data_IF_452387318712
#
_entry.id   IF_452387318712
#
_cell.length_a   1.000
_cell.length_b   1.000
_cell.length_c   1.000
_cell.angle_alpha   90.00
_cell.angle_beta   90.00
_cell.angle_gamma   90.00
#
_symmetry.space_group_name_H-M   'P 1'
#
loop_
_entity.id
_entity.type
_entity.pdbx_description
1 polymer ?
#
# COMPACT_ATOMS: atom_id res chain seq x y z
N UNK A 1 12.08 5.59 -7.35
CA UNK A 1 13.13 6.31 -6.92
C UNK A 1 12.43 7.43 -5.72
N UNK A 2 13.33 7.43 -4.51
CA UNK A 2 13.16 8.59 -3.49
C UNK A 2 14.32 9.46 -3.32
N UNK A 3 13.71 10.64 -2.93
CA UNK A 3 14.24 12.34 -3.14
C UNK A 3 14.16 12.53 -1.97
N UNK A 4 14.99 12.96 -0.75
CA UNK A 4 14.70 13.55 0.36
C UNK A 4 15.99 14.86 0.10
N UNK A 5 14.82 15.80 0.49
CA UNK A 5 15.11 17.11 0.77
C UNK A 5 16.30 17.74 1.74
N UNK A 6 17.74 17.28 1.89
CA UNK A 6 18.63 17.44 2.93
C UNK A 6 17.75 16.86 4.34
N UNK A 7 17.64 17.66 5.23
CA UNK A 7 17.24 16.94 7.00
C UNK A 7 16.09 18.08 6.82
N UNK A 8 14.94 18.82 5.82
CA UNK A 8 14.36 19.06 5.63
C UNK A 8 12.59 18.36 6.26
N UNK A 9 12.88 17.02 6.49
CA UNK A 9 12.03 16.10 6.44
C UNK A 9 11.32 15.98 4.93
N UNK A 10 11.26 17.05 4.10
CA UNK A 10 10.23 16.77 2.69
C UNK A 10 11.00 15.71 2.42
N UNK A 11 10.00 14.76 1.17
CA UNK A 11 10.27 14.24 -0.03
C UNK A 11 9.69 13.60 -0.63
N UNK A 12 10.17 13.12 -1.86
CA UNK A 12 9.48 12.71 -2.87
C UNK A 12 10.07 11.58 -3.79
N UNK A 13 8.96 10.85 -4.20
CA UNK A 13 9.18 9.76 -5.15
C UNK A 13 8.35 9.35 -6.28
N UNK A 14 8.64 8.12 -6.64
CA UNK A 14 7.68 7.32 -7.63
C UNK A 14 8.32 5.86 -7.95
N UNK A 15 7.01 5.01 -7.32
CA UNK A 15 7.62 3.47 -7.75
C UNK A 15 6.68 3.29 -8.91
N UNK A 16 6.87 2.62 -9.65
CA UNK A 16 6.76 1.88 -11.03
C UNK A 16 6.31 0.20 -10.86
N UNK A 17 5.65 -0.01 -11.40
CA UNK A 17 4.64 -1.82 -11.59
C UNK A 17 4.70 -2.23 -12.67
N UNK A 18 4.83 -3.40 -13.04
CA UNK A 18 3.70 -4.14 -14.23
C UNK A 18 2.75 -4.38 -13.77
N UNK A 19 1.37 -4.48 -14.27
CA UNK A 19 0.22 -5.21 -13.45
C UNK A 19 -0.93 -5.41 -14.74
N UNK A 20 -1.82 -6.44 -14.24
CA UNK A 20 -2.63 -7.25 -15.43
C UNK A 20 -3.75 -7.12 -14.95
N UNK A 21 -4.39 -6.45 -13.50
CA UNK A 21 -6.03 -6.83 -13.13
C UNK A 21 -6.90 -5.83 -13.57
N UNK A 22 -6.51 -4.55 -14.19
CA UNK A 22 -7.06 -3.70 -15.06
C UNK A 22 -7.02 -3.68 -16.92
N UNK A 23 -8.22 -4.29 -17.26
CA UNK A 23 -8.09 -4.24 -18.61
C UNK A 23 -7.39 -2.85 -19.56
N UNK A 24 -7.15 -3.19 -20.28
CA UNK A 24 -6.21 -2.35 -21.06
C UNK A 24 -4.88 -1.27 -20.45
N UNK A 25 -4.09 -1.94 -19.56
CA UNK A 25 -3.13 -1.47 -18.69
C UNK A 25 -2.44 -2.68 -18.83
N UNK A 26 -1.10 -2.39 -18.73
CA UNK A 26 0.52 -3.10 -17.86
C UNK A 26 0.97 -2.36 -16.81
N UNK A 27 0.89 -1.19 -16.70
CA UNK A 27 1.84 -0.43 -16.04
C UNK A 27 0.63 0.72 -15.10
N UNK A 28 1.39 0.34 -13.72
CA UNK A 28 1.30 1.22 -12.75
C UNK A 28 2.32 2.14 -12.29
N UNK A 29 1.87 3.35 -12.16
CA UNK A 29 3.19 4.68 -12.02
C UNK A 29 2.84 5.41 -10.41
N UNK A 30 3.08 5.09 -9.34
CA UNK A 30 2.85 5.67 -8.10
C UNK A 30 3.86 6.76 -7.80
N UNK A 31 2.85 7.89 -7.99
CA UNK A 31 4.10 9.83 -7.30
C UNK A 31 3.15 9.75 -6.08
N UNK A 32 4.60 9.97 -5.51
CA UNK A 32 3.99 10.37 -4.29
C UNK A 32 5.13 11.57 -3.08
N UNK A 33 4.56 12.09 -2.34
CA UNK A 33 5.64 12.80 -1.96
C UNK A 33 4.70 13.12 -0.37
N UNK A 34 5.63 13.67 0.77
CA UNK A 34 5.39 13.94 2.03
C UNK A 34 5.93 14.64 2.84
N UNK A 35 6.00 14.59 4.27
CA UNK A 35 6.65 15.35 5.14
C UNK A 35 6.82 14.56 6.48
N UNK A 36 7.80 14.17 6.81
CA UNK A 36 8.27 13.21 7.98
C UNK A 36 8.76 14.29 9.44
N UNK A 37 8.72 13.83 10.54
CA UNK A 37 8.74 14.82 11.62
C UNK A 37 8.68 13.81 13.09
N UNK A 38 9.35 14.23 14.12
CA UNK A 38 9.03 13.42 15.17
C UNK A 38 8.26 14.54 16.08
N UNK A 39 7.55 13.85 16.90
CA UNK A 39 6.56 14.56 17.77
C UNK A 39 6.09 13.83 19.11
N UNK A 40 6.01 13.79 20.09
CA UNK A 40 5.31 12.85 20.97
C UNK A 40 6.14 11.37 21.30
N UNK A 41 7.26 11.20 21.17
CA UNK A 41 7.94 9.96 20.81
C UNK A 41 7.58 9.24 20.17
N UNK A 42 6.95 10.00 18.81
CA UNK A 42 6.47 9.22 17.12
C UNK A 42 7.23 9.59 16.42
N UNK A 43 7.84 8.72 15.21
CA UNK A 43 8.14 9.40 13.99
C UNK A 43 6.90 9.64 13.08
N UNK A 44 6.63 10.67 12.70
CA UNK A 44 5.61 10.97 12.06
C UNK A 44 5.79 10.95 10.32
N UNK A 45 4.52 10.23 9.63
CA UNK A 45 4.95 10.72 8.06
C UNK A 45 3.20 11.11 7.53
N UNK A 46 3.29 11.84 7.34
CA UNK A 46 2.40 12.75 6.41
C UNK A 46 1.95 12.86 5.06
N UNK A 47 1.33 12.74 4.09
CA UNK A 47 1.66 12.92 2.35
C UNK A 47 0.26 12.72 1.72
N UNK A 48 1.05 12.43 0.54
CA UNK A 48 -0.07 12.29 -0.42
C UNK A 48 0.34 11.30 -1.59
N UNK A 49 -0.34 10.26 -2.26
CA UNK A 49 0.00 9.76 -3.25
C UNK A 49 -0.87 9.66 -4.42
N UNK A 50 -0.57 9.59 -5.81
CA UNK A 50 -1.44 9.20 -6.72
C UNK A 50 -0.87 7.97 -7.27
N UNK A 51 -1.43 7.18 -7.58
CA UNK A 51 -1.33 5.53 -8.39
C UNK A 51 -2.09 6.41 -10.02
N UNK A 52 -1.14 6.07 -10.97
CA UNK A 52 -1.80 5.73 -11.91
C UNK A 52 -1.63 4.86 -13.22
N UNK A 53 -2.67 4.55 -13.93
CA UNK A 53 -2.83 3.61 -14.81
C UNK A 53 -2.81 3.80 -16.28
N UNK A 54 -1.89 4.51 -16.92
CA UNK A 54 -2.03 5.14 -18.15
C UNK A 54 -2.79 4.30 -19.07
N UNK A 55 -2.74 3.37 -19.47
CA UNK A 55 -3.81 2.37 -20.24
C UNK A 55 -5.13 2.60 -19.62
N UNK A 56 -5.63 2.78 -18.77
CA UNK A 56 -7.10 2.82 -18.21
C UNK A 56 -7.02 3.93 -17.28
N UNK A 57 -7.47 4.82 -17.21
CA UNK A 57 -7.55 6.20 -15.80
C UNK A 57 -8.72 5.42 -14.77
N UNK A 58 -9.49 4.88 -14.97
CA UNK A 58 -10.72 4.50 -14.43
C UNK A 58 -9.73 3.87 -12.67
N UNK A 59 -8.88 3.23 -13.07
CA UNK A 59 -7.62 2.60 -11.70
C UNK A 59 -7.48 3.46 -11.02
N UNK A 60 -7.41 5.22 -11.47
CA UNK A 60 -6.68 6.36 -11.04
C UNK A 60 -7.11 6.49 -9.69
N UNK A 61 -6.45 6.79 -8.50
CA UNK A 61 -6.66 7.27 -7.02
C UNK A 61 -5.30 8.00 -6.70
N UNK A 62 -6.18 8.63 -5.40
CA UNK A 62 -5.45 9.41 -5.10
C UNK A 62 -5.42 9.82 -3.38
N UNK A 63 -4.47 9.37 -2.57
CA UNK A 63 -4.51 9.13 -1.26
C UNK A 63 -4.38 10.31 -0.57
N UNK A 64 -4.65 10.61 0.46
CA UNK A 64 -3.70 11.28 1.12
C UNK A 64 -3.54 10.41 2.71
N UNK A 65 -2.41 9.98 3.42
CA UNK A 65 -1.84 9.15 4.27
C UNK A 65 -1.94 10.35 5.29
N UNK A 66 -1.41 9.19 6.82
CA UNK A 66 -0.35 9.50 7.72
C UNK A 66 -0.62 8.15 8.45
N UNK A 67 1.00 8.52 8.92
CA UNK A 67 1.74 7.08 9.64
C UNK A 67 2.26 7.74 10.85
N UNK A 68 2.63 6.73 11.67
CA UNK A 68 2.91 6.97 13.07
C UNK A 68 3.71 5.84 13.25
N UNK A 69 4.85 6.21 13.37
CA UNK A 69 5.83 4.89 14.04
C UNK A 69 6.35 4.95 15.28
N UNK A 70 6.59 4.09 16.31
CA UNK A 70 6.90 3.65 17.20
C UNK A 70 7.62 2.44 17.91
N UNK A 71 9.18 2.38 17.89
CA UNK A 71 9.95 1.64 17.86
C UNK A 71 9.60 0.49 16.79
N UNK A 72 9.66 -0.90 16.61
CA UNK A 72 9.54 -1.67 15.53
C UNK A 72 7.79 -1.94 15.19
N UNK A 73 6.67 -0.79 15.22
CA UNK A 73 5.35 -1.04 15.24
C UNK A 73 5.48 0.84 14.08
N UNK A 74 4.18 0.35 12.98
CA UNK A 74 4.03 1.82 12.56
C UNK A 74 2.73 1.16 12.38
N UNK A 75 1.54 2.33 12.37
CA UNK A 75 -0.02 2.13 11.84
C UNK A 75 0.12 3.05 10.79
N UNK A 76 -0.59 3.28 10.04
CA UNK A 76 -0.95 3.82 8.55
C UNK A 76 -2.30 4.15 8.32
N UNK A 77 -3.05 5.17 8.32
CA UNK A 77 -3.96 5.21 7.51
C UNK A 77 -4.40 6.15 6.03
N UNK A 78 -4.63 5.36 5.26
CA UNK A 78 -4.20 5.91 3.76
C UNK A 78 -5.93 6.26 3.47
N UNK A 79 -6.89 7.99 2.86
CA UNK A 79 -7.80 8.15 2.45
C UNK A 79 -8.20 8.39 1.12
N UNK A 80 -8.94 7.97 0.41
CA UNK A 80 -9.01 8.15 -1.26
C UNK A 80 -10.31 9.12 -1.09
N UNK A 81 -9.06 10.54 -1.78
CA UNK A 81 -10.01 11.92 -2.33
C UNK A 81 -9.74 12.13 -3.79
N UNK A 82 -9.61 11.04 -4.30
CA UNK A 82 -10.14 10.99 -5.61
C UNK A 82 -11.32 10.64 -6.01
N UNK A 83 -12.02 10.79 -7.26
CA UNK A 83 -13.03 10.24 -7.55
C UNK A 83 -13.19 8.99 -7.44
N UNK A 84 -12.19 7.94 -8.96
CA UNK A 84 -12.05 7.12 -8.60
C UNK A 84 -11.17 6.24 -7.49
N UNK A 85 -11.27 4.79 -7.21
CA UNK A 85 -10.20 3.91 -6.48
C UNK A 85 -10.02 2.30 -6.98
N UNK A 86 -9.28 2.86 -7.16
CA UNK A 86 -8.83 1.51 -8.44
C UNK A 86 -9.88 0.63 -9.05
N UNK A 87 -10.52 1.50 -9.89
CA UNK A 87 -11.78 1.07 -10.57
C UNK A 87 -12.68 0.79 -9.98
N UNK A 88 -13.04 0.18 -8.63
CA UNK A 88 -13.73 -0.03 -8.05
C UNK A 88 -15.10 0.65 -7.82
N UNK A 89 -15.02 1.80 -8.16
CA UNK A 89 -16.14 3.00 -8.90
C UNK A 89 -16.30 3.16 -10.32
N UNK A 90 -16.38 4.13 -10.44
CA UNK A 90 -16.60 4.23 -12.43
C UNK A 90 -16.65 3.69 -13.44
N UNK A 91 -15.66 3.04 -13.43
CA UNK A 91 -15.76 1.45 -14.54
C UNK A 91 -16.71 0.34 -14.46
N UNK A 92 -16.58 0.15 -13.21
CA UNK A 92 -17.68 -1.25 -13.00
C UNK A 92 -19.19 -1.15 -13.12
N UNK A 93 -19.67 -0.23 -13.02
CA UNK A 93 -20.77 0.66 -12.96
C UNK A 93 -21.16 1.54 -13.83
N UNK A 94 -20.73 1.89 -14.66
CA UNK A 94 -21.33 3.25 -15.50
C UNK A 94 -22.24 3.72 -14.97
N UNK A 95 -22.00 3.94 -13.74
CA UNK A 95 -23.25 4.32 -12.69
C UNK A 95 -22.86 6.32 -12.02
N UNK A 96 -21.75 6.18 -12.57
CA UNK A 96 -21.48 7.45 -11.65
C UNK A 96 -21.02 7.87 -10.31
N UNK A 97 -20.75 6.33 -9.31
CA UNK A 97 -20.75 6.27 -8.25
C UNK A 97 -19.36 6.37 -7.87
N UNK A 98 -19.03 6.99 -6.52
CA UNK A 98 -17.68 7.31 -5.81
C UNK A 98 -16.68 6.17 -5.06
N UNK A 99 -15.76 6.48 -5.67
CA UNK A 99 -14.42 5.48 -4.73
C UNK A 99 -14.11 6.21 -3.50
N UNK A 100 -14.38 8.07 -3.92
CA UNK A 100 -14.04 8.69 -2.58
C UNK A 100 -14.34 8.41 -1.45
N UNK A 101 -13.73 8.46 -0.54
CA UNK A 101 -13.72 8.07 1.08
C UNK A 101 -14.20 6.44 1.26
N UNK A 102 -12.86 5.94 -0.03
CA UNK A 102 -12.22 4.61 0.75
C UNK A 102 -11.00 4.83 1.46
N UNK A 103 -10.99 4.20 2.23
CA UNK A 103 -9.61 4.40 3.58
C UNK A 103 -8.84 2.62 3.64
N UNK A 104 -7.69 2.50 4.30
CA UNK A 104 -6.94 1.96 4.40
C UNK A 104 -6.28 1.95 5.60
N UNK A 105 -6.71 1.09 6.81
CA UNK A 105 -5.71 1.03 7.66
C UNK A 105 -4.67 -0.25 8.20
N UNK A 106 -3.36 0.44 7.77
CA UNK A 106 -2.64 -0.62 8.21
C UNK A 106 -2.02 -0.30 9.92
N UNK A 107 -1.19 -1.73 10.07
CA UNK A 107 -0.52 -2.27 11.06
C UNK A 107 0.78 -2.46 10.62
N UNK A 108 1.65 -2.45 10.51
CA UNK A 108 3.30 -2.80 10.50
C UNK A 108 4.52 -3.39 11.73
N UNK A 109 4.93 -4.52 11.59
CA UNK A 109 5.80 -4.90 12.51
C UNK A 109 7.14 -5.08 11.41
N UNK A 110 8.48 -4.55 12.10
CA UNK A 110 10.03 -4.80 11.64
C UNK A 110 10.47 -4.62 12.77
N UNK A 111 11.11 -5.71 13.01
CA UNK A 111 12.40 -5.75 13.90
C UNK A 111 13.69 -7.06 13.74
N UNK A 112 14.69 -6.58 13.80
CA UNK A 112 15.38 -7.22 13.78
C UNK A 112 15.73 -8.22 14.98
N UNK A 113 15.75 -9.41 14.76
CA UNK A 113 15.61 -10.80 15.72
C UNK A 113 17.17 -11.60 15.94
N UNK A 114 17.83 -11.23 14.77
CA UNK A 114 19.27 -11.44 14.94
C UNK A 114 20.02 -11.04 14.10
N UNK A 115 21.58 -10.87 14.16
CA UNK A 115 22.37 -10.26 13.10
C UNK A 115 21.94 -10.71 11.68
N UNK A 116 21.41 -9.31 10.60
CA UNK A 116 20.86 -9.84 9.14
C UNK A 116 19.52 -10.07 9.47
N UNK A 117 18.31 -10.58 10.14
CA UNK A 117 16.94 -11.38 10.28
C UNK A 117 16.70 -10.34 10.63
N UNK A 118 15.51 -9.81 9.66
CA UNK A 118 14.33 -8.96 10.07
C UNK A 118 13.29 -9.92 10.06
N UNK A 119 12.39 -9.87 11.39
CA UNK A 119 11.09 -10.25 11.40
C UNK A 119 10.37 -9.54 10.35
N UNK A 120 9.21 -9.60 10.13
CA UNK A 120 8.24 -8.36 9.56
C UNK A 120 6.76 -9.17 9.28
N UNK A 121 5.33 -8.36 9.59
CA UNK A 121 4.36 -9.19 9.98
C UNK A 121 3.40 -7.59 9.27
N UNK A 122 2.36 -7.65 9.13
CA UNK A 122 0.91 -6.48 9.08
C UNK A 122 -0.23 -7.46 8.83
N UNK A 123 -0.93 -6.39 8.81
CA UNK A 123 -2.56 -6.56 9.10
C UNK A 123 -2.83 -4.99 8.19
N UNK A 124 -3.83 -5.29 7.95
CA UNK A 124 -4.89 -4.33 7.19
C UNK A 124 -6.30 -4.39 7.04
N UNK A 125 -6.90 -2.92 6.76
CA UNK A 125 -8.39 -3.16 6.83
C UNK A 125 -8.93 -2.17 5.77
N UNK A 126 -9.20 -2.90 4.51
CA UNK A 126 -9.85 -1.60 3.50
C UNK A 126 -11.38 -1.38 3.78
N UNK A 127 -12.04 -0.42 4.27
CA UNK A 127 -13.05 0.65 4.07
C UNK A 127 -13.48 0.88 2.84
N UNK A 128 -14.25 0.29 2.08
CA UNK A 128 -15.03 0.84 0.95
C UNK A 128 -16.22 1.93 0.99
N UNK A 129 -15.98 3.44 0.55
CA UNK A 129 -16.90 3.85 0.64
C UNK A 129 -18.47 3.78 0.21
N UNK A 130 -19.57 4.07 0.53
CA UNK A 130 -20.82 3.97 0.24
C UNK A 130 -21.35 3.56 -1.03
N UNK A 131 -20.93 4.23 -2.10
CA UNK A 131 -20.66 3.68 -3.61
C UNK A 131 -20.44 2.91 -3.87
N UNK A 132 -19.30 2.29 -3.21
CA UNK A 132 -18.61 0.89 -3.69
C UNK A 132 -19.16 -0.22 -3.11
N UNK A 133 -19.20 0.01 -2.12
CA UNK A 133 -20.69 -1.25 -1.29
C UNK A 133 -21.81 -1.05 -1.71
N UNK A 134 -22.31 -0.36 -2.22
CA UNK A 134 -23.17 -0.45 -2.92
C UNK A 134 -24.06 -1.39 -3.79
N UNK A 135 -22.64 -1.78 -4.75
CA UNK A 135 -22.29 -2.81 -5.18
C UNK A 135 -21.61 -4.29 -5.21
N UNK A 136 -21.86 -3.97 -3.78
CA UNK A 136 -21.88 -5.16 -3.08
C UNK A 136 -20.76 -5.45 -2.62
N UNK A 137 -19.39 -5.03 -2.79
CA UNK A 137 -18.06 -5.35 -2.65
C UNK A 137 -18.02 -5.18 -1.25
N UNK A 138 -17.62 -6.29 -0.39
CA UNK A 138 -17.01 -6.59 1.00
C UNK A 138 -16.05 -5.58 1.47
N UNK A 139 -16.05 -4.88 2.69
CA UNK A 139 -14.44 -4.39 3.16
C UNK A 139 -13.86 -5.95 3.61
N UNK A 140 -12.66 -5.84 3.75
CA UNK A 140 -11.72 -7.10 3.83
C UNK A 140 -10.58 -6.88 4.82
N UNK A 141 -9.82 -7.90 5.24
CA UNK A 141 -8.60 -7.34 6.05
C UNK A 141 -7.59 -8.23 5.11
N UNK A 142 -6.20 -8.04 5.21
CA UNK A 142 -5.15 -8.60 4.58
C UNK A 142 -4.25 -9.03 5.60
N UNK A 143 -3.06 -9.60 5.50
CA UNK A 143 -2.32 -9.83 6.58
C UNK A 143 -0.83 -10.12 5.77
N UNK A 144 0.56 -10.37 6.55
CA UNK A 144 1.76 -11.22 6.04
C UNK A 144 2.06 -11.21 7.07
N UNK A 145 2.90 -12.70 7.10
CA UNK A 145 4.14 -12.88 8.34
C UNK A 145 5.47 -13.23 7.54
N UNK A 146 6.50 -12.69 7.64
CA UNK A 146 8.04 -13.51 7.03
C UNK A 146 9.25 -12.96 7.81
N UNK A 147 10.15 -13.18 7.15
CA UNK A 147 11.12 -12.69 7.27
C UNK A 147 12.13 -12.46 5.79
N UNK A 148 13.08 -11.56 6.50
CA UNK A 148 14.53 -10.86 5.43
C UNK A 148 15.45 -11.29 6.09
N UNK A 149 16.49 -11.34 4.98
CA UNK A 149 17.52 -11.49 5.32
C UNK A 149 18.72 -10.48 4.65
N UNK A 150 19.55 -9.71 5.24
CA UNK A 150 20.37 -9.07 5.04
C UNK A 150 21.41 -9.36 4.56
N UNK A 151 22.14 -9.62 3.16
CA UNK A 151 23.16 -9.63 2.80
C UNK A 151 24.61 -8.82 2.54
N UNK A 152 23.84 -7.66 2.85
CA UNK A 152 24.90 -6.67 3.08
C UNK A 152 24.88 -5.58 1.54
N UNK A 153 25.50 -4.88 1.40
CA UNK A 153 25.74 -3.95 0.16
C UNK A 153 24.70 -3.39 -0.67
N UNK A 154 23.21 -3.56 0.48
CA UNK A 154 21.84 -3.44 -0.46
C UNK A 154 21.30 -4.24 -0.80
N UNK A 155 21.60 -5.47 -0.73
CA UNK A 155 21.41 -6.67 -1.17
C UNK A 155 20.27 -7.47 0.02
N UNK A 156 18.79 -8.26 -0.52
CA UNK A 156 18.70 -8.25 1.04
C UNK A 156 17.32 -9.66 0.09
N UNK A 157 17.01 -10.65 0.64
CA UNK A 157 15.95 -11.63 0.34
C UNK A 157 15.25 -11.90 1.53
N UNK A 158 13.76 -11.55 1.08
CA UNK A 158 12.62 -11.48 1.93
C UNK A 158 11.69 -13.23 1.32
N UNK A 159 11.08 -13.55 2.55
CA UNK A 159 9.73 -14.34 1.99
C UNK A 159 8.81 -14.33 3.15
N UNK A 160 7.58 -14.45 3.01
CA UNK A 160 6.15 -14.17 3.58
C UNK A 160 5.41 -14.72 3.49
N UNK A 161 4.58 -15.03 3.74
CA UNK A 161 2.99 -16.13 3.76
C UNK A 161 2.47 -14.55 4.10
N UNK A 162 1.38 -14.13 2.73
CA UNK A 162 0.18 -13.42 2.80
C UNK A 162 -0.86 -13.50 2.35
N UNK A 163 -2.28 -13.04 2.98
CA UNK A 163 -3.65 -13.32 2.21
C UNK A 163 -4.51 -12.43 2.66
N UNK A 164 -5.55 -12.77 2.26
CA UNK A 164 -6.66 -11.63 2.58
C UNK A 164 -7.72 -12.28 3.19
N UNK A 165 -8.89 -11.89 4.10
CA UNK A 165 -10.31 -12.65 3.63
C UNK A 165 -11.49 -11.99 2.70
N UNK A 166 -12.53 -12.89 3.07
CA UNK A 166 -13.72 -12.30 1.53
C UNK A 166 -12.99 -13.06 0.52
N UNK A 167 -12.40 -14.52 0.31
CA UNK A 167 -11.99 -15.24 -0.37
C UNK A 167 -13.07 -15.28 -1.08
N UNK A 168 -14.50 -16.06 -0.44
CA UNK A 168 -15.38 -15.86 -1.55
C UNK A 168 -15.69 -15.22 -2.24
N UNK A 169 -15.69 -14.02 -2.30
CA UNK A 169 -15.72 -12.30 -3.16
C UNK A 169 -14.31 -12.67 -4.23
N UNK A 170 -13.37 -12.34 -3.46
CA UNK A 170 -12.07 -11.72 -4.73
C UNK A 170 -11.19 -12.96 -4.77
N UNK A 171 -11.87 -14.30 -5.02
CA UNK A 171 -11.32 -15.68 -5.25
C UNK A 171 -9.62 -15.73 -5.10
N UNK A 172 -9.19 -15.77 -6.06
CA UNK A 172 -7.71 -16.04 -5.94
C UNK A 172 -7.17 -14.94 -5.75
N UNK A 173 -7.47 -13.64 -5.85
CA UNK A 173 -6.39 -12.12 -4.94
C UNK A 173 -6.13 -12.40 -3.67
N UNK A 174 -7.75 -13.01 -3.40
CA UNK A 174 -7.30 -12.87 -1.49
C UNK A 174 -6.78 -14.74 -0.83
N UNK A 175 -6.63 -15.47 -1.88
CA UNK A 175 -5.86 -16.57 -1.10
C UNK A 175 -4.81 -16.43 -0.63
N UNK A 176 -4.06 -17.46 0.26
CA UNK A 176 -2.46 -17.67 1.41
C UNK A 176 -2.21 -17.74 -0.18
N UNK A 177 -0.76 -17.43 -0.13
CA UNK A 177 0.40 -16.91 -0.92
C UNK A 177 1.80 -17.39 -0.41
N UNK A 178 2.84 -18.18 -0.36
CA UNK A 178 4.01 -17.35 -0.63
C UNK A 178 4.75 -16.50 -1.25
N UNK A 179 5.24 -15.32 -0.64
CA UNK A 179 6.03 -14.37 -1.64
C UNK A 179 7.61 -14.21 -1.00
N UNK A 180 7.99 -14.51 -2.58
CA UNK A 180 9.15 -14.17 -2.21
C UNK A 180 10.39 -13.10 -2.84
N UNK A 181 10.78 -12.45 -2.61
CA UNK A 181 11.10 -10.86 -2.25
C UNK A 181 13.00 -10.76 -2.90
N UNK A 182 13.01 -10.57 -3.87
CA UNK A 182 15.32 -9.45 -4.02
C UNK A 182 14.60 -8.89 -3.93
N UNK A 183 15.81 -7.72 -3.23
CA UNK A 183 15.47 -6.57 -3.07
C UNK A 183 17.13 -6.40 -3.58
N UNK A 184 17.35 -5.22 -4.05
CA UNK A 184 18.42 -4.56 -4.32
C UNK A 184 18.34 -2.94 -4.48
N UNK A 185 19.19 -2.26 -3.53
CA UNK A 185 19.20 -0.86 -3.32
C UNK A 185 20.65 -0.36 -3.92
N UNK A 186 20.26 0.93 -4.47
CA UNK A 186 22.08 1.06 -5.11
C UNK A 186 22.42 2.80 -4.20
#
# INVERSE_FOLDING_TARGET
>A
FDYAFGESGWYVGNWNSTVNWLDGNSLEADLYGGYKFKAGGLDWDVGAVTYLFPGNTTGNTTELYGAATWGPVTAKYSHAVSKDYFGWAGAKAGSGLKGRNSGYLGFAYAQEIAPQWTLKASVGFTRFASGVKSLGVPNYMDYSVGAAYDFGSGLSLGAAVAGASKKAYFGVVNKTRLLVTLTKTL
#
